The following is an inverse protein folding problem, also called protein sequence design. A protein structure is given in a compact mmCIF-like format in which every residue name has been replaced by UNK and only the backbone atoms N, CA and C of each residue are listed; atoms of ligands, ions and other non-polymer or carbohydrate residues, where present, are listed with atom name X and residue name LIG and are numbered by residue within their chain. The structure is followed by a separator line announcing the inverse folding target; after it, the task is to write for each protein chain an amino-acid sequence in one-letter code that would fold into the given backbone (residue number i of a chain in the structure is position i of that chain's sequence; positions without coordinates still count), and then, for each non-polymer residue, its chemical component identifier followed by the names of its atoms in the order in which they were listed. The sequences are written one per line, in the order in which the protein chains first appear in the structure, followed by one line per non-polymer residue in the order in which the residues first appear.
data_IF_455416627925
#
_entry.id   IF_455416627925
#
_cell.length_a   1.000
_cell.length_b   1.000
_cell.length_c   1.000
_cell.angle_alpha   90.00
_cell.angle_beta   90.00
_cell.angle_gamma   90.00
#
_symmetry.space_group_name_H-M   'P 1'
#
loop_
_entity.id
_entity.type
_entity.pdbx_description
1 polymer ?
#
# COMPACT_ATOMS: atom_id res chain seq x y z
N UNK A 1 -13.12 0.18 -20.83
CA UNK A 1 -12.88 0.46 -21.89
C UNK A 1 -11.99 -1.07 -22.19
N UNK A 2 -11.24 -1.44 -22.88
CA UNK A 2 -10.48 -2.50 -23.25
C UNK A 2 -9.37 -2.79 -22.36
N UNK A 3 -8.61 -4.12 -21.49
CA UNK A 3 -7.26 -3.73 -20.83
C UNK A 3 -6.62 -3.04 -22.11
N UNK A 4 -5.29 -2.50 -21.47
CA UNK A 4 -4.07 -2.39 -21.85
C UNK A 4 -3.35 -3.14 -22.72
N UNK A 5 -2.60 -2.70 -23.69
CA UNK A 5 -2.03 -4.24 -24.10
C UNK A 5 -0.54 -4.89 -23.32
N UNK A 6 -0.08 -4.19 -22.47
CA UNK A 6 1.07 -4.26 -21.36
C UNK A 6 0.06 -5.50 -20.84
N UNK A 7 -0.85 -4.83 -19.96
CA UNK A 7 -1.71 -5.32 -19.11
C UNK A 7 -2.08 -6.57 -19.17
N UNK A 8 -2.53 -6.74 -20.59
CA UNK A 8 -3.14 -8.08 -21.56
C UNK A 8 -1.84 -8.60 -21.82
N UNK A 9 -0.89 -8.54 -21.72
CA UNK A 9 0.34 -9.20 -21.93
C UNK A 9 0.90 -9.68 -20.52
N UNK A 10 0.66 -8.82 -19.67
CA UNK A 10 0.96 -9.65 -18.25
C UNK A 10 -0.08 -10.79 -17.56
N UNK A 11 -0.94 -10.42 -17.87
CA UNK A 11 -2.56 -11.69 -17.71
C UNK A 11 -2.01 -12.86 -18.71
N UNK A 12 -1.56 -12.76 -20.11
CA UNK A 12 -1.35 -13.67 -20.76
C UNK A 12 -0.18 -14.58 -20.31
N UNK A 13 0.54 -13.85 -19.97
CA UNK A 13 1.80 -14.48 -19.56
C UNK A 13 1.82 -15.13 -17.68
N UNK A 14 0.70 -14.62 -16.98
CA UNK A 14 0.53 -15.20 -15.96
C UNK A 14 0.20 -16.51 -15.58
N UNK A 15 1.39 -17.57 -15.28
CA UNK A 15 0.04 -19.10 -15.53
C UNK A 15 -0.73 -19.35 -13.89
N UNK A 16 -1.89 -19.90 -14.63
CA UNK A 16 -2.82 -20.40 -14.03
C UNK A 16 -2.71 -21.11 -12.71
N UNK A 17 -1.34 -21.44 -12.20
CA UNK A 17 -0.61 -22.23 -11.37
C UNK A 17 -0.55 -20.99 -9.92
N UNK A 18 -0.03 -19.87 -10.42
CA UNK A 18 -0.18 -18.95 -9.21
C UNK A 18 -1.09 -18.55 -8.38
N UNK A 19 -2.61 -19.32 -8.52
CA UNK A 19 -3.45 -18.56 -7.75
C UNK A 19 -3.38 -19.11 -6.83
N UNK A 20 -3.72 -17.51 -5.09
CA UNK A 20 -3.38 -18.33 -4.15
C UNK A 20 -4.43 -19.56 -3.61
N UNK A 21 -5.58 -19.79 -4.17
CA UNK A 21 -6.58 -21.05 -4.05
C UNK A 21 -5.62 -22.30 -3.86
N UNK A 22 -4.71 -22.73 -4.30
CA UNK A 22 -4.06 -23.60 -4.76
C UNK A 22 -3.09 -24.35 -3.64
N UNK A 23 -2.31 -23.04 -3.21
CA UNK A 23 -1.30 -23.33 -2.45
C UNK A 23 -1.50 -22.80 -0.82
N UNK A 24 -0.31 -23.83 0.40
CA UNK A 24 -0.32 -23.64 1.36
C UNK A 24 0.28 -21.96 1.35
N UNK A 25 -0.16 -21.18 2.71
CA UNK A 25 0.78 -19.62 2.59
C UNK A 25 1.81 -19.45 2.69
N UNK A 26 3.09 -20.39 2.82
CA UNK A 26 4.39 -20.93 3.26
C UNK A 26 4.38 -21.12 1.66
N UNK A 27 4.08 -21.66 1.01
CA UNK A 27 4.43 -22.40 -0.98
C UNK A 27 4.35 -20.82 -1.31
N UNK A 28 3.06 -20.15 -1.18
CA UNK A 28 2.86 -19.09 -1.70
C UNK A 28 3.39 -17.84 -1.55
N UNK A 29 3.97 -17.79 -0.56
CA UNK A 29 5.37 -17.03 -0.15
C UNK A 29 6.36 -17.22 -1.09
N UNK A 30 6.90 -18.43 -0.75
CA UNK A 30 7.84 -19.15 -1.91
C UNK A 30 8.00 -18.85 -2.94
N UNK A 31 6.89 -19.47 -3.67
CA UNK A 31 6.93 -18.67 -5.00
C UNK A 31 6.66 -17.31 -5.45
N UNK A 32 5.77 -16.48 -4.30
CA UNK A 32 6.72 -14.85 -4.81
C UNK A 32 7.40 -14.24 -4.73
N UNK A 33 7.63 -14.66 -3.59
CA UNK A 33 9.80 -14.67 -3.84
C UNK A 33 10.48 -15.09 -4.98
N UNK A 34 10.16 -16.22 -5.21
CA UNK A 34 10.90 -16.11 -6.46
C UNK A 34 10.77 -15.59 -7.72
N UNK A 35 9.36 -15.33 -7.91
CA UNK A 35 8.84 -14.69 -8.95
C UNK A 35 9.44 -13.55 -9.26
N UNK A 36 9.51 -12.44 -8.02
CA UNK A 36 9.38 -11.03 -7.75
C UNK A 36 10.34 -10.49 -6.93
N UNK A 37 11.34 -10.74 -8.15
CA UNK A 37 12.99 -10.37 -7.11
C UNK A 37 13.07 -8.77 -7.79
N UNK A 38 13.62 -8.24 -7.05
CA UNK A 38 14.27 -6.60 -7.21
C UNK A 38 14.56 -7.03 -8.38
N UNK A 39 14.79 -5.61 -9.33
CA UNK A 39 15.50 -5.84 -10.68
C UNK A 39 17.31 -5.69 -10.19
N UNK A 40 18.03 -6.41 -11.26
CA UNK A 40 19.78 -6.74 -10.53
C UNK A 40 20.26 -4.92 -10.61
N UNK A 41 19.65 -3.96 -11.50
CA UNK A 41 19.99 -2.71 -11.72
C UNK A 41 19.01 -1.59 -11.53
N UNK A 42 18.91 -1.26 -9.87
CA UNK A 42 17.70 -0.24 -9.81
C UNK A 42 18.94 1.26 -9.65
N UNK A 43 17.98 2.18 -10.24
CA UNK A 43 18.48 3.29 -10.22
C UNK A 43 18.92 3.62 -8.53
N UNK A 44 19.80 4.57 -8.51
CA UNK A 44 20.62 4.65 -7.07
C UNK A 44 19.51 5.64 -6.57
N UNK A 45 19.77 5.64 -4.86
CA UNK A 45 19.46 7.00 -4.03
C UNK A 45 20.39 6.83 -3.02
N UNK A 46 20.61 7.81 -2.74
CA UNK A 46 21.71 8.57 -2.00
C UNK A 46 21.99 7.52 -0.58
N UNK A 47 21.09 6.61 0.67
CA UNK A 47 21.54 5.46 0.79
C UNK A 47 20.40 4.43 1.47
N UNK A 48 20.62 3.50 0.91
CA UNK A 48 19.38 2.22 1.39
C UNK A 48 20.05 1.20 2.63
N UNK A 49 19.44 1.35 3.74
CA UNK A 49 19.90 0.59 4.74
C UNK A 49 18.66 -0.18 5.37
N UNK A 50 18.82 -1.45 6.11
CA UNK A 50 17.94 -1.77 7.20
C UNK A 50 17.92 -1.32 8.53
N UNK A 51 16.32 -1.35 9.34
CA UNK A 51 17.30 -0.75 10.75
C UNK A 51 15.89 -1.77 11.44
N UNK A 52 16.09 -1.70 12.79
CA UNK A 52 15.55 -2.51 13.39
C UNK A 52 14.28 -1.50 14.21
N UNK A 53 13.28 -0.97 15.01
CA UNK A 53 12.20 -0.37 15.65
C UNK A 53 11.71 -1.17 16.19
N UNK A 54 11.85 -0.69 17.37
CA UNK A 54 11.00 -1.31 18.65
C UNK A 54 8.74 -1.35 17.78
N UNK A 55 8.23 -2.63 17.62
CA UNK A 55 6.65 -2.80 17.67
C UNK A 55 6.03 -3.36 18.99
N UNK A 56 4.92 -3.73 18.38
CA UNK A 56 3.89 -3.61 19.65
C UNK A 56 4.25 -5.39 20.10
N UNK A 57 4.60 -6.27 19.61
CA UNK A 57 5.15 -7.64 20.60
C UNK A 57 6.63 -8.10 19.91
N UNK A 58 7.59 -7.04 19.77
CA UNK A 58 8.70 -6.85 19.33
C UNK A 58 9.00 -5.85 18.65
N UNK A 59 10.68 -6.53 17.82
CA UNK A 59 11.13 -5.73 16.94
C UNK A 59 10.39 -5.90 15.66
N UNK A 60 10.07 -4.56 14.57
CA UNK A 60 9.91 -4.51 13.31
C UNK A 60 11.15 -4.03 12.80
N UNK A 61 11.60 -5.33 11.25
CA UNK A 61 12.38 -4.41 10.62
C UNK A 61 11.69 -3.43 9.12
N UNK A 62 12.51 -2.66 9.55
CA UNK A 62 12.47 -1.54 7.80
C UNK A 62 13.47 -1.38 7.61
N UNK A 63 13.22 -1.05 5.77
CA UNK A 63 14.13 -0.49 4.90
C UNK A 63 13.91 1.01 4.54
N UNK A 64 15.47 1.84 4.83
CA UNK A 64 14.89 3.30 4.91
C UNK A 64 16.04 3.47 3.53
N UNK A 65 15.39 4.28 2.65
CA UNK A 65 15.43 4.77 1.27
C UNK A 65 15.60 6.34 1.28
N UNK A 66 16.79 6.86 1.67
CA UNK A 66 17.08 8.29 1.90
C UNK A 66 17.90 8.72 0.78
N UNK A 67 17.19 9.97 0.07
CA UNK A 67 17.56 10.57 -1.00
C UNK A 67 18.83 11.25 -0.57
N UNK A 68 19.61 12.31 -1.81
CA UNK A 68 20.86 12.66 -1.68
C UNK A 68 20.74 14.06 -0.90
N UNK A 69 21.57 14.17 -0.06
CA UNK A 69 21.99 15.20 0.73
C UNK A 69 21.63 15.04 2.39
N UNK A 70 21.39 16.00 3.23
CA UNK A 70 21.78 16.45 4.93
C UNK A 70 20.63 16.38 5.74
N UNK A 71 19.58 16.19 4.80
CA UNK A 71 18.11 16.34 5.04
C UNK A 71 18.06 18.26 6.23
N UNK A 72 16.87 17.68 6.99
CA UNK A 72 15.80 16.75 7.37
C UNK A 72 15.19 16.97 5.60
N UNK A 73 14.76 15.45 5.52
CA UNK A 73 13.49 15.55 4.41
C UNK A 73 12.12 15.31 4.82
N UNK A 74 11.43 15.09 3.77
CA UNK A 74 10.05 14.80 4.48
C UNK A 74 10.24 13.58 4.20
N UNK A 75 9.06 12.62 5.30
CA UNK A 75 8.78 11.28 5.04
C UNK A 75 7.64 10.49 4.41
N UNK A 76 7.64 9.32 3.84
CA UNK A 76 6.92 8.45 3.30
C UNK A 76 6.97 6.89 4.16
N UNK A 77 6.23 7.03 5.13
CA UNK A 77 5.78 5.31 5.57
C UNK A 77 5.10 4.45 4.67
N UNK A 78 5.64 3.28 4.15
CA UNK A 78 5.38 2.48 2.95
C UNK A 78 5.08 0.96 3.31
N UNK A 79 4.04 0.86 2.78
CA UNK A 79 3.37 -1.06 3.27
C UNK A 79 3.22 -1.64 2.15
N UNK A 80 3.85 -2.17 1.89
CA UNK A 80 3.69 -3.35 0.63
C UNK A 80 2.18 -3.69 0.71
N UNK A 81 2.10 -4.60 -0.72
CA UNK A 81 0.71 -5.22 -0.79
C UNK A 81 0.90 -7.10 -0.49
N UNK A 82 -0.14 -7.74 -0.78
CA UNK A 82 0.01 -9.18 -0.65
C UNK A 82 -1.03 -9.88 0.24
N UNK A 83 -1.92 -9.18 0.49
CA UNK A 83 -3.41 -9.61 0.82
C UNK A 83 -2.72 -10.08 2.68
N UNK A 84 -1.89 -9.15 3.41
CA UNK A 84 -1.35 -9.25 4.70
C UNK A 84 -0.86 -10.73 4.44
N UNK A 85 -0.52 -11.57 3.64
CA UNK A 85 -0.20 -12.81 3.76
C UNK A 85 1.63 -13.01 3.16
N UNK A 86 1.89 -12.11 1.94
CA UNK A 86 2.77 -12.37 1.23
C UNK A 86 3.17 -11.05 1.00
N UNK A 87 4.54 -10.51 0.31
CA UNK A 87 5.20 -9.88 0.45
C UNK A 87 6.67 -9.87 1.04
N UNK A 88 7.49 -9.00 0.74
CA UNK A 88 8.61 -8.03 1.31
C UNK A 88 9.36 -7.32 1.11
N UNK A 89 10.32 -6.60 1.61
CA UNK A 89 10.68 -5.43 1.44
C UNK A 89 11.25 -5.18 0.02
N UNK A 90 12.16 -6.60 -0.21
CA UNK A 90 12.59 -6.48 -1.60
C UNK A 90 11.62 -6.19 -3.31
N UNK A 91 10.41 -7.07 -3.16
CA UNK A 91 9.47 -6.86 -4.10
C UNK A 91 9.09 -5.13 -4.22
N UNK A 92 9.29 -4.05 -3.55
CA UNK A 92 9.02 -3.36 -3.14
C UNK A 92 10.06 -2.08 -3.32
N UNK A 93 11.20 -2.42 -3.64
CA UNK A 93 12.36 -2.05 -3.48
C UNK A 93 12.58 -0.95 -4.89
N UNK A 94 12.45 -1.45 -6.17
CA UNK A 94 11.90 -0.55 -7.15
C UNK A 94 11.16 1.16 -7.08
N UNK A 95 10.25 0.88 -6.72
CA UNK A 95 8.52 1.68 -6.20
C UNK A 95 9.50 2.42 -5.23
N UNK A 96 9.59 2.10 -3.78
CA UNK A 96 9.81 2.51 -3.20
C UNK A 96 11.61 3.59 -3.09
N UNK A 97 12.42 3.24 -4.09
CA UNK A 97 13.45 4.21 -4.70
C UNK A 97 13.16 5.17 -5.49
N UNK A 98 12.18 4.67 -6.51
CA UNK A 98 11.26 5.97 -7.11
C UNK A 98 10.26 7.24 -6.80
N UNK A 99 10.32 6.69 -5.61
CA UNK A 99 9.13 7.75 -4.27
C UNK A 99 10.37 8.50 -4.04
N UNK A 100 11.52 7.75 -3.23
CA UNK A 100 12.40 8.63 -2.62
C UNK A 100 13.05 9.18 -3.82
N UNK A 101 13.76 8.99 -4.68
CA UNK A 101 14.27 10.03 -5.79
C UNK A 101 13.33 11.28 -5.85
N UNK A 102 11.68 10.67 -6.61
CA UNK A 102 11.09 11.69 -7.39
C UNK A 102 10.62 12.59 -6.03
N UNK A 103 9.70 12.27 -4.77
CA UNK A 103 8.82 13.22 -3.94
C UNK A 103 10.33 13.95 -3.11
N UNK A 104 11.40 13.43 -3.34
CA UNK A 104 12.59 14.10 -2.38
C UNK A 104 12.46 13.76 -0.98
N UNK A 105 11.63 12.57 -0.54
CA UNK A 105 11.69 12.57 0.59
C UNK A 105 12.15 11.16 0.87
N UNK A 106 12.62 10.74 2.46
CA UNK A 106 12.66 9.54 2.92
C UNK A 106 11.58 8.67 2.93
N UNK A 107 11.56 7.76 2.18
CA UNK A 107 10.55 6.42 2.35
C UNK A 107 11.27 5.32 3.51
N UNK A 108 10.09 4.63 4.03
CA UNK A 108 10.21 3.85 5.10
C UNK A 108 9.76 2.60 4.99
N UNK A 109 9.95 1.47 4.21
CA UNK A 109 8.92 0.60 3.65
C UNK A 109 9.42 -0.56 5.20
N UNK A 110 7.97 -0.65 5.40
CA UNK A 110 7.81 -1.72 7.06
C UNK A 110 7.93 -3.40 6.45
N UNK A 111 8.68 -4.08 6.95
CA UNK A 111 8.47 -5.20 6.94
C UNK A 111 7.51 -5.69 8.61
N UNK A 112 5.64 -5.64 7.94
CA UNK A 112 5.45 -5.81 9.11
C UNK A 112 4.58 -7.08 9.47
N UNK A 113 4.16 -7.82 10.68
CA UNK A 113 3.86 -9.46 10.81
C UNK A 113 2.82 -9.79 9.54
N UNK A 114 3.07 -10.85 9.11
CA UNK A 114 2.21 -11.34 8.02
C UNK A 114 1.31 -12.35 8.72
N UNK A 115 0.02 -12.68 8.25
CA UNK A 115 -1.18 -13.84 8.33
C UNK A 115 -0.72 -15.09 7.26
N UNK A 116 -0.55 -16.52 8.29
CA UNK A 116 -1.37 -16.47 9.15
C UNK A 116 -1.19 -16.76 10.68
N UNK A 117 0.70 -16.56 10.66
CA UNK A 117 0.92 -16.63 11.91
C UNK A 117 0.77 -15.57 12.87
N UNK A 118 0.43 -14.33 12.47
CA UNK A 118 0.21 -13.34 13.06
C UNK A 118 -0.97 -12.86 12.25
N UNK A 119 -2.35 -12.99 12.60
CA UNK A 119 -3.49 -12.61 12.08
C UNK A 119 -3.75 -11.46 12.83
N UNK A 120 -5.40 -10.39 11.79
CA UNK A 120 -5.66 -9.40 12.39
C UNK A 120 -5.55 -9.43 13.86
N UNK A 121 -5.25 -8.40 14.66
CA UNK A 121 -4.54 -7.00 14.23
C UNK A 121 -3.70 -6.94 14.12
N UNK A 122 -2.54 -7.89 14.29
CA UNK A 122 -0.97 -7.76 14.17
C UNK A 122 -0.79 -6.76 12.92
N UNK A 123 -0.56 -7.02 12.17
CA UNK A 123 0.03 -6.08 10.34
C UNK A 123 -0.73 -4.89 11.36
N UNK A 124 -2.18 -4.42 11.50
CA UNK A 124 -2.46 -2.87 11.45
C UNK A 124 -1.93 -1.96 12.83
N UNK A 125 -1.71 -3.07 14.00
CA UNK A 125 -0.62 -2.39 15.03
C UNK A 125 0.81 -2.51 14.76
N UNK A 126 1.49 -2.92 13.60
CA UNK A 126 2.61 -2.28 13.39
C UNK A 126 2.84 -0.99 12.25
N UNK A 127 1.43 -1.69 11.58
CA UNK A 127 1.71 -0.15 10.26
C UNK A 127 1.19 1.28 11.76
N UNK A 128 0.30 1.31 12.55
CA UNK A 128 0.41 2.10 13.23
C UNK A 128 1.64 2.41 14.32
N UNK A 129 2.34 1.42 14.87
CA UNK A 129 3.71 1.68 15.32
C UNK A 129 4.46 1.88 14.31
N UNK A 130 4.63 1.59 13.08
CA UNK A 130 5.80 2.73 12.46
C UNK A 130 5.88 3.95 12.31
N UNK A 131 4.23 4.08 12.00
CA UNK A 131 3.99 5.46 11.54
C UNK A 131 4.50 6.02 13.25
N UNK A 132 4.29 6.39 14.55
CA UNK A 132 4.20 6.52 15.74
C UNK A 132 5.77 6.67 15.93
N UNK A 133 6.55 5.13 15.38
CA UNK A 133 7.79 5.48 15.35
C UNK A 133 8.51 6.42 14.92
N UNK A 134 8.30 7.16 13.66
CA UNK A 134 9.10 8.02 12.58
C UNK A 134 8.20 9.25 13.09
N UNK A 135 7.64 9.35 13.43
CA UNK A 135 7.36 10.88 14.52
C UNK A 135 7.78 10.99 15.35
N UNK A 136 8.21 10.52 16.04
CA UNK A 136 9.02 10.59 17.04
C UNK A 136 10.65 10.29 17.29
N UNK A 137 10.78 9.62 16.15
CA UNK A 137 12.45 9.19 15.71
C UNK A 137 13.00 9.54 14.37
N UNK A 138 12.12 10.13 13.88
CA UNK A 138 12.48 10.86 12.20
C UNK A 138 13.68 11.21 11.71
N UNK A 139 13.91 11.95 13.14
CA UNK A 139 15.67 12.92 12.72
C UNK A 139 16.63 11.58 12.81
N UNK A 140 16.40 10.46 13.34
CA UNK A 140 17.40 9.67 13.52
C UNK A 140 17.81 8.95 11.84
N UNK A 141 16.75 9.63 11.10
CA UNK A 141 17.18 8.49 9.38
C UNK A 141 17.03 9.76 8.67
N UNK A 142 17.34 11.09 9.27
CA UNK A 142 17.16 11.87 8.19
C UNK A 142 15.32 12.53 7.78
N UNK A 143 14.83 12.42 8.66
CA UNK A 143 13.35 11.97 8.63
C UNK A 143 12.54 13.65 9.05
N UNK A 144 11.68 14.15 8.52
CA UNK A 144 11.29 15.58 9.32
C UNK A 144 10.07 15.06 10.08
N UNK A 145 9.85 14.91 11.24
CA UNK A 145 8.43 14.42 11.92
C UNK A 145 7.46 14.81 11.72
N UNK A 146 7.49 16.26 11.21
CA UNK A 146 6.35 17.47 10.94
C UNK A 146 5.72 17.07 9.44
N UNK A 147 6.40 16.61 8.34
CA UNK A 147 5.98 15.99 7.26
C UNK A 147 5.96 14.86 6.63
N UNK A 148 5.40 14.07 6.97
CA UNK A 148 5.15 12.48 7.04
C UNK A 148 3.92 12.05 6.41
N UNK A 149 3.84 11.69 5.14
CA UNK A 149 2.81 10.78 4.80
C UNK A 149 3.20 9.59 4.78
N UNK A 150 1.91 8.92 4.17
CA UNK A 150 1.56 7.88 4.66
C UNK A 150 1.10 6.88 3.41
N UNK A 151 1.44 5.37 3.15
CA UNK A 151 1.12 5.19 1.67
C UNK A 151 1.38 3.74 1.72
N UNK A 152 0.56 2.56 0.94
CA UNK A 152 0.71 1.55 0.18
C UNK A 152 -0.05 1.01 -0.94
N UNK A 153 0.05 -0.22 -1.43
CA UNK A 153 -0.90 -0.73 -2.54
C UNK A 153 -1.63 -2.42 -1.74
N UNK A 154 -2.43 -1.84 -2.48
CA UNK A 154 -3.73 -3.15 -1.72
C UNK A 154 -3.67 -3.68 -0.42
N UNK A 155 -3.09 -4.80 0.29
CA UNK A 155 -3.42 -5.09 1.74
C UNK A 155 -2.34 -3.61 2.53
N UNK A 156 -1.51 -2.84 1.62
CA UNK A 156 -0.50 -2.32 2.26
C UNK A 156 -1.54 -0.60 2.46
N UNK A 157 -2.04 -0.53 1.15
CA UNK A 157 -3.06 0.97 1.39
C UNK A 157 -4.00 0.50 1.73
N UNK A 158 -4.64 -0.41 2.52
CA UNK A 158 -5.48 -0.61 3.45
C UNK A 158 -4.55 -0.43 5.08
N UNK A 159 -3.75 -0.82 5.09
CA UNK A 159 -2.74 -0.38 6.41
C UNK A 159 -2.26 0.70 6.33
N UNK A 160 -2.21 1.52 5.57
CA UNK A 160 -2.09 2.98 5.53
C UNK A 160 -3.26 3.93 5.59
N UNK A 161 -4.27 3.57 5.12
CA UNK A 161 -5.75 4.29 5.60
C UNK A 161 -6.00 3.66 6.96
N UNK A 162 -5.94 2.63 7.54
CA UNK A 162 -6.32 1.66 8.59
C UNK A 162 -5.37 2.81 10.06
N UNK A 163 -3.75 2.63 9.54
CA UNK A 163 -2.94 3.36 10.35
C UNK A 163 -3.29 4.85 10.70
N UNK A 164 -4.09 5.52 9.44
CA UNK A 164 -4.49 7.14 9.42
C UNK A 164 -5.54 7.20 10.61
N UNK A 165 -6.35 5.77 10.29
CA UNK A 165 -7.33 6.01 11.18
C UNK A 165 -7.27 5.80 12.72
N UNK A 166 -6.49 4.89 13.09
CA UNK A 166 -5.79 4.93 14.75
C UNK A 166 -5.09 5.79 14.73
N UNK A 167 -4.29 6.49 14.10
CA UNK A 167 -3.97 7.83 14.46
C UNK A 167 -4.76 8.48 15.26
N UNK A 168 -5.68 9.11 14.43
CA UNK A 168 -6.67 10.04 14.77
C UNK A 168 -7.27 9.71 15.88
N UNK A 169 -7.95 8.29 15.95
CA UNK A 169 -8.54 8.00 16.96
C UNK A 169 -7.92 7.85 18.59
N UNK A 170 -6.23 7.52 18.14
CA UNK A 170 -5.43 7.47 19.41
C UNK A 170 -5.01 9.13 19.23
N UNK A 171 -4.99 9.86 19.19
CA UNK A 171 -4.17 11.19 19.82
C UNK A 171 -3.57 11.35 18.73
N UNK A 172 -2.66 10.87 17.69
CA UNK A 172 -1.58 11.12 16.61
C UNK A 172 -0.55 10.12 16.57
N UNK A 173 0.25 10.48 15.57
CA UNK A 173 0.35 11.31 14.99
C UNK A 173 -0.72 11.64 13.61
N UNK A 174 -0.03 12.82 12.86
CA UNK A 174 -1.06 13.42 11.99
C UNK A 174 -0.26 13.19 10.56
N UNK A 175 -0.46 12.36 9.34
CA UNK A 175 0.11 12.48 8.34
C UNK A 175 -0.81 13.61 7.50
N UNK A 176 0.54 14.17 7.21
CA UNK A 176 -0.11 15.37 5.63
C UNK A 176 -0.64 14.53 4.16
N UNK A 177 -0.71 13.95 4.35
CA UNK A 177 -1.67 12.79 3.23
C UNK A 177 -1.34 11.08 3.46
N UNK A 178 -2.84 10.77 2.65
CA UNK A 178 -2.52 8.98 2.64
C UNK A 178 -2.27 8.64 0.97
N UNK A 179 -1.44 8.10 1.36
CA UNK A 179 -1.77 7.47 -0.32
C UNK A 179 -1.54 6.22 -0.88
N UNK A 180 -2.90 5.71 -1.25
CA UNK A 180 -3.65 4.88 -1.16
C UNK A 180 -3.86 4.01 -2.68
N UNK A 181 -2.96 3.03 -3.05
CA UNK A 181 -3.13 2.50 -4.37
C UNK A 181 -3.72 1.16 -3.96
N UNK A 182 -4.55 1.36 -5.20
CA UNK A 182 -6.07 -0.33 -4.93
C UNK A 182 -6.16 -0.57 -3.91
N UNK A 183 -6.82 0.35 -2.44
CA UNK A 183 -6.81 -0.07 -1.40
C UNK A 183 -7.85 -1.26 -1.15
N UNK A 184 -7.51 -2.31 -0.41
CA UNK A 184 -8.48 -3.32 0.39
C UNK A 184 -9.36 -2.51 1.16
N UNK A 185 -10.60 -2.32 1.04
CA UNK A 185 -11.38 -0.99 2.19
C UNK A 185 -12.49 -1.85 2.88
N UNK A 186 -13.19 -3.09 2.01
CA UNK A 186 -14.45 -3.77 2.81
C UNK A 186 -14.23 -4.77 2.05
N UNK A 187 -14.82 -6.07 2.99
CA UNK A 187 -14.72 -7.36 2.99
C UNK A 187 -15.59 -7.90 1.84
N UNK A 188 -15.19 -8.75 0.91
CA UNK A 188 -15.63 -9.25 -0.31
C UNK A 188 -17.12 -9.64 -0.89
N UNK A 189 -17.63 -8.31 -1.64
CA UNK A 189 -19.24 -8.49 -1.39
C UNK A 189 -18.92 -8.62 -3.36
N UNK A 190 -20.88 -8.40 -3.27
CA UNK A 190 -21.09 -8.48 -4.69
C UNK A 190 -20.90 -7.06 -5.68
N UNK A 191 -20.38 -6.53 -5.52
CA UNK A 191 -19.62 -5.10 -6.01
C UNK A 191 -19.40 -5.04 -7.31
N UNK A 192 -19.96 -4.02 -8.26
CA UNK A 192 -19.71 -4.40 -9.84
C UNK A 192 -18.47 -5.14 -10.09
N UNK A 193 -17.25 -4.61 -10.02
CA UNK A 193 -15.74 -4.65 -10.21
C UNK A 193 -15.58 -6.48 -9.40
N UNK A 194 -16.12 -6.82 -8.15
CA UNK A 194 -15.91 -8.05 -8.21
C UNK A 194 -16.77 -9.34 -9.02
N UNK A 195 -17.74 -8.40 -9.79
CA UNK A 195 -18.27 -9.57 -10.66
C UNK A 195 -17.76 -9.38 -11.88
N UNK A 196 -17.70 -8.01 -12.42
CA UNK A 196 -16.74 -7.73 -13.76
C UNK A 196 -15.86 -8.08 -13.89
N UNK A 197 -14.97 -8.66 -12.98
CA UNK A 197 -13.29 -8.84 -12.95
C UNK A 197 -13.10 -10.08 -12.18
N UNK A 198 -13.91 -10.63 -11.43
CA UNK A 198 -13.56 -11.73 -10.67
C UNK A 198 -12.91 -12.91 -11.53
N UNK A 199 -12.39 -12.86 -12.67
CA UNK A 199 -11.47 -13.57 -13.50
C UNK A 199 -11.07 -13.25 -14.69
N UNK A 200 -9.97 -13.60 -14.82
CA UNK A 200 -9.09 -13.66 -16.01
C UNK A 200 -8.84 -12.34 -16.07
N UNK A 201 -7.64 -11.26 -15.19
CA UNK A 201 -7.50 -9.65 -14.69
C UNK A 201 -6.33 -9.86 -14.22
N UNK A 202 -5.81 -11.09 -13.82
CA UNK A 202 -4.59 -11.26 -12.91
C UNK A 202 -5.07 -11.47 -11.51
N UNK A 203 -5.53 -10.55 -10.90
CA UNK A 203 -6.13 -10.77 -9.37
C UNK A 203 -7.48 -11.14 -9.44
N UNK A 204 -7.81 -12.32 -9.03
CA UNK A 204 -9.21 -13.02 -9.54
C UNK A 204 -9.72 -12.38 -7.84
N UNK A 205 -11.58 -12.95 -7.60
CA UNK A 205 -11.98 -12.50 -6.59
C UNK A 205 -11.75 -13.42 -5.48
N UNK A 206 -11.70 -15.33 -6.07
CA UNK A 206 -10.93 -16.06 -5.56
C UNK A 206 -9.95 -15.77 -4.37
N UNK A 207 -8.90 -15.83 -5.04
CA UNK A 207 -7.51 -14.99 -4.59
C UNK A 207 -7.43 -14.58 -3.66
N UNK A 208 -8.92 -13.00 -3.55
CA UNK A 208 -9.26 -11.98 -2.58
C UNK A 208 -9.96 -13.13 -1.42
N UNK A 209 -10.99 -13.84 -1.47
CA UNK A 209 -11.55 -15.04 -0.85
C UNK A 209 -10.23 -15.61 -0.18
N UNK A 210 -9.21 -16.41 -0.37
CA UNK A 210 -8.97 -17.16 0.16
C UNK A 210 -7.81 -16.00 0.91
N UNK A 211 -7.47 -14.68 0.90
CA UNK A 211 -6.20 -13.97 1.79
C UNK A 211 -7.47 -13.79 2.58
N UNK A 212 -8.89 -13.15 2.95
CA UNK A 212 -9.94 -13.14 3.53
C UNK A 212 -9.62 -14.38 4.54
N UNK A 213 -9.75 -15.85 4.29
CA UNK A 213 -9.55 -17.07 4.92
C UNK A 213 -8.28 -17.04 5.86
N UNK A 214 -7.14 -16.35 5.49
CA UNK A 214 -5.82 -16.39 6.37
C UNK A 214 -5.75 -15.36 7.31
N UNK A 215 -6.21 -13.56 7.05
CA UNK A 215 -6.06 -12.75 7.55
C UNK A 215 -6.84 -12.48 9.10
N UNK A 216 -8.32 -12.41 8.88
CA UNK A 216 -8.77 -12.19 9.81
C UNK A 216 -8.70 -13.53 11.20
N UNK A 217 -8.89 -13.04 12.32
CA UNK A 217 -8.74 -14.61 13.04
C UNK A 217 -10.34 -14.76 13.74
N UNK A 218 -11.64 -13.99 13.40
CA UNK A 218 -12.90 -14.28 13.50
C UNK A 218 -13.63 -13.61 13.00
N UNK A 219 -14.93 -14.28 12.52
CA UNK A 219 -15.73 -13.31 11.59
C UNK A 219 -16.28 -11.90 11.61
N UNK A 220 -15.88 -11.81 13.46
CA UNK A 220 -16.57 -10.61 13.75
C UNK A 220 -15.68 -8.88 13.37
N UNK A 221 -14.11 -10.08 13.13
CA UNK A 221 -13.07 -8.96 12.69
C UNK A 221 -13.58 -8.24 11.69
N UNK A 222 -14.04 -8.99 10.17
CA UNK A 222 -14.88 -8.22 9.32
C UNK A 222 -15.55 -6.85 9.07
N UNK A 223 -15.99 -6.69 10.89
CA UNK A 223 -16.83 -5.76 10.76
C UNK A 223 -16.44 -4.31 11.70
N UNK A 224 -15.30 -4.72 11.73
CA UNK A 224 -13.74 -3.86 12.67
C UNK A 224 -13.57 -2.93 11.63
N UNK A 225 -13.38 -1.19 11.76
CA UNK A 225 -13.29 -0.39 11.02
C UNK A 225 -11.68 -0.32 11.13
N UNK A 226 -10.46 -0.93 11.81
CA UNK A 226 -9.20 -1.30 11.43
C UNK A 226 -8.92 -2.34 10.93
N UNK A 227 -10.18 -3.08 10.76
CA UNK A 227 -9.45 -4.16 9.19
C UNK A 227 -10.16 -3.11 7.88
N UNK A 228 -11.83 -2.87 8.01
CA UNK A 228 -12.66 -2.65 6.81
C UNK A 228 -12.74 -1.22 7.25
N UNK A 229 -11.80 -0.19 6.57
CA UNK A 229 -11.95 1.24 6.92
C UNK A 229 -13.40 1.67 6.20
N UNK A 230 -13.92 1.33 5.27
CA UNK A 230 -15.03 1.72 4.62
C UNK A 230 -16.35 1.46 5.63
N UNK A 231 -15.81 0.85 6.68
CA UNK A 231 -17.10 0.64 7.86
C UNK A 231 -16.84 1.74 9.12
N UNK A 232 -15.64 2.43 8.78
CA UNK A 232 -15.89 3.48 10.19
C UNK A 232 -16.90 4.32 10.28
N UNK A 233 -17.57 4.78 11.27
CA UNK A 233 -18.76 5.37 11.33
C UNK A 233 -18.37 6.95 11.26
N UNK A 234 -17.06 7.12 11.59
CA UNK A 234 -16.52 8.30 11.53
C UNK A 234 -15.38 8.50 10.41
N UNK A 235 -15.21 9.66 9.77
CA UNK A 235 -13.83 9.64 8.33
C UNK A 235 -13.28 10.95 8.57
N UNK A 236 -14.34 12.15 9.13
CA UNK A 236 -13.69 13.33 9.08
C UNK A 236 -12.60 13.34 9.83
N UNK A 237 -11.94 14.68 9.89
CA UNK A 237 -10.47 14.98 10.35
C UNK A 237 -9.21 13.58 10.06
N UNK A 238 -9.65 13.01 8.97
CA UNK A 238 -8.29 12.25 8.55
C UNK A 238 -7.63 13.03 7.42
N UNK A 239 -6.52 12.26 7.17
CA UNK A 239 -5.43 13.41 6.17
C UNK A 239 -6.10 13.25 5.13
N UNK A 240 -5.72 14.41 4.58
CA UNK A 240 -5.62 14.50 3.13
C UNK A 240 -4.99 13.35 1.96
N UNK A 241 -5.86 12.73 1.03
CA UNK A 241 -6.24 11.73 0.40
C UNK A 241 -5.65 11.33 -0.96
N UNK A 242 -4.92 10.96 -1.55
CA UNK A 242 -4.50 10.32 -2.82
C UNK A 242 -4.96 8.90 -2.81
N UNK A 243 -6.32 8.47 -3.59
CA UNK A 243 -6.67 6.84 -3.92
C UNK A 243 -6.44 7.28 -5.40
N UNK A 244 -6.04 5.80 -5.89
CA UNK A 244 -5.54 5.13 -7.46
C UNK A 244 -5.86 3.88 -7.16
N UNK A 245 -7.11 3.48 -8.11
CA UNK A 245 -7.88 2.52 -8.60
C UNK A 245 -7.17 2.29 -9.99
N UNK A 246 -6.73 0.49 -10.27
CA UNK A 246 -7.03 0.01 -11.45
C UNK A 246 -8.61 -0.38 -12.39
N UNK A 247 -8.75 0.51 -13.12
CA UNK A 247 -9.80 -0.37 -14.01
C UNK A 247 -10.77 -1.45 -14.15
N UNK A 248 -9.96 -2.59 -14.08
CA UNK A 248 -9.92 -3.91 -14.21
C UNK A 248 -9.41 -4.77 -13.02
N UNK A 249 -10.25 -4.21 -11.53
CA UNK A 249 -10.00 -4.48 -10.83
C UNK A 249 -10.97 -5.15 -9.90
N UNK A 250 -10.50 -6.60 -9.05
CA UNK A 250 -11.71 -6.68 -7.93
C UNK A 250 -12.23 -5.73 -7.43
N UNK A 251 -10.83 -4.57 -6.57
CA UNK A 251 -11.12 -3.78 -5.55
C UNK A 251 -11.35 -2.69 -5.71
N UNK A 252 -11.63 -1.86 -7.11
CA UNK A 252 -11.76 -0.88 -7.51
C UNK A 252 -13.29 -0.08 -6.75
N UNK A 253 -13.86 -0.94 -6.99
CA UNK A 253 -15.31 -0.55 -6.84
C UNK A 253 -15.35 0.42 -4.89
N UNK A 254 -14.85 -0.71 -4.28
CA UNK A 254 -14.43 -0.24 -2.75
C UNK A 254 -13.29 0.73 -2.41
N UNK A 255 -12.30 0.84 -3.26
CA UNK A 255 -11.34 1.58 -3.32
C UNK A 255 -11.98 3.29 -3.47
N UNK A 256 -13.25 3.27 -4.49
CA UNK A 256 -13.58 4.65 -4.62
C UNK A 256 -14.60 4.69 -4.08
N UNK A 257 -15.82 3.96 -3.40
CA UNK A 257 -16.48 3.97 -2.25
C UNK A 257 -15.90 4.88 -1.22
N UNK A 258 -14.39 4.03 -0.79
CA UNK A 258 -13.83 4.68 0.37
C UNK A 258 -13.53 6.15 0.24
N UNK A 259 -12.98 6.34 -1.16
CA UNK A 259 -12.37 8.29 -1.66
C UNK A 259 -13.91 9.12 -1.64
N UNK A 260 -15.15 8.50 -2.09
CA UNK A 260 -16.22 9.11 -2.03
C UNK A 260 -16.67 9.65 -0.89
N UNK A 261 -16.84 8.62 0.76
CA UNK A 261 -16.70 8.79 1.84
C UNK A 261 -15.84 9.53 2.56
N UNK A 262 -14.65 9.58 2.26
CA UNK A 262 -13.63 10.71 2.57
C UNK A 262 -13.93 12.34 2.35
N UNK A 263 -14.84 12.03 1.10
CA UNK A 263 -15.06 13.62 0.63
C UNK A 263 -16.31 14.02 1.56
N UNK A 264 -17.18 13.10 1.57
CA UNK A 264 -18.42 13.03 1.92
C UNK A 264 -18.17 13.77 3.46
N UNK A 265 -16.89 13.37 3.95
CA UNK A 265 -16.85 13.75 5.39
C UNK A 265 -16.07 14.77 5.66
N UNK A 266 -16.02 15.38 4.44
CA UNK A 266 -15.29 16.74 4.27
C UNK A 266 -13.66 16.89 4.12
N UNK A 267 -13.24 15.70 4.30
CA UNK A 267 -11.91 15.73 4.07
C UNK A 267 -11.33 15.28 2.26
N UNK A 268 -10.32 16.21 2.40
CA UNK A 268 -9.89 16.54 0.43
C UNK A 268 -9.00 15.46 0.19
N UNK A 269 -10.04 14.51 -0.74
CA UNK A 269 -9.52 13.44 -1.66
C UNK A 269 -9.85 13.80 -3.23
N UNK A 270 -8.26 13.18 -3.69
CA UNK A 270 -8.08 13.08 -4.84
C UNK A 270 -8.31 11.64 -5.25
N UNK A 271 -9.55 11.12 -6.22
CA UNK A 271 -9.59 9.82 -6.67
C UNK A 271 -9.34 9.74 -8.28
N UNK A 272 -8.22 9.08 -8.56
CA UNK A 272 -7.73 8.31 -10.28
C UNK A 272 -8.08 7.39 -10.36
N UNK A 273 -8.92 6.90 -11.19
CA UNK A 273 -8.94 5.19 -11.85
C UNK A 273 -7.90 5.30 -13.02
N UNK A 274 -6.88 4.33 -13.19
CA UNK A 274 -6.25 3.85 -14.43
C UNK A 274 -6.69 3.43 -15.14
N UNK A 275 -7.37 3.62 -16.42
CA UNK A 275 -7.94 2.98 -17.12
C UNK A 275 -7.08 1.95 -18.04
N UNK A 276 -7.63 1.11 -18.44
CA UNK A 276 -7.25 -0.69 -18.97
C UNK A 276 -6.35 -0.97 -18.12
N UNK A 277 -5.99 -0.96 -17.02
CA UNK A 277 -5.03 -1.34 -16.00
C UNK A 277 -5.38 -2.53 -15.26
N UNK A 278 -4.81 -3.02 -14.53
CA UNK A 278 -4.95 -4.34 -13.43
C UNK A 278 -3.99 -4.40 -11.80
N UNK A 279 -4.92 -5.17 -11.29
CA UNK A 279 -4.05 -5.17 -9.83
C UNK A 279 -2.63 -4.99 -9.73
N UNK A 280 -1.99 -4.49 -8.64
CA UNK A 280 -0.56 -4.55 -8.76
C UNK A 280 0.23 -3.42 -9.75
N UNK A 281 -0.34 -2.61 -10.46
CA UNK A 281 -0.21 -1.57 -11.40
C UNK A 281 1.35 -0.70 -10.87
N UNK A 282 1.29 -0.52 -9.72
CA UNK A 282 1.79 0.30 -9.29
C UNK A 282 3.26 -0.01 -8.67
N UNK A 283 2.96 -0.91 -8.00
CA UNK A 283 4.25 -1.31 -7.47
C UNK A 283 4.91 -3.03 -7.74
N UNK A 284 4.18 -3.90 -8.16
CA UNK A 284 4.26 -4.94 -8.41
C UNK A 284 4.66 -5.27 -9.97
N UNK A 285 4.32 -4.09 -10.79
CA UNK A 285 4.65 -4.79 -12.30
C UNK A 285 4.99 -3.71 -12.64
N UNK A 286 6.10 -2.67 -12.40
CA UNK A 286 6.54 -1.29 -13.01
C UNK A 286 7.23 -1.92 -13.98
N UNK A 287 7.93 -2.50 -13.80
CA UNK A 287 8.91 -2.98 -14.78
C UNK A 287 8.35 -3.52 -16.32
N UNK A 288 7.13 -4.19 -16.49
CA UNK A 288 5.94 -4.59 -16.99
C UNK A 288 5.15 -3.64 -18.05
N UNK A 289 4.59 -2.82 -17.11
CA UNK A 289 3.39 -1.99 -17.34
C UNK A 289 4.13 -0.26 -17.59
N UNK A 290 4.35 0.49 -18.03
CA UNK A 290 4.81 1.55 -18.35
C UNK A 290 3.93 2.37 -17.96
N UNK A 291 2.49 2.65 -17.78
CA UNK A 291 2.30 3.31 -16.74
C UNK A 291 2.06 3.62 -15.38
N UNK A 292 2.66 2.68 -14.80
CA UNK A 292 3.64 2.82 -13.43
C UNK A 292 4.69 3.62 -13.21
N UNK A 293 5.23 4.15 -13.86
CA UNK A 293 6.02 5.51 -14.40
C UNK A 293 5.34 6.77 -14.35
N UNK A 294 4.00 6.40 -14.92
CA UNK A 294 3.22 8.02 -14.87
C UNK A 294 2.45 8.01 -13.57
N UNK A 295 2.30 6.95 -13.06
CA UNK A 295 1.69 7.00 -11.56
C UNK A 295 2.26 7.14 -10.67
N UNK A 296 3.46 6.97 -10.74
CA UNK A 296 4.57 7.06 -9.84
C UNK A 296 5.25 8.97 -9.68
N UNK A 297 5.12 9.28 -11.38
CA UNK A 297 4.89 10.38 -11.03
C UNK A 297 3.83 11.21 -10.57
N UNK A 298 2.47 10.98 -10.91
CA UNK A 298 1.68 11.45 -10.03
C UNK A 298 1.94 11.97 -8.48
N UNK A 299 1.82 10.24 -7.81
CA UNK A 299 1.80 10.43 -6.66
C UNK A 299 3.07 10.99 -6.30
N UNK A 300 4.21 10.92 -6.45
CA UNK A 300 5.35 12.05 -5.94
C UNK A 300 5.37 13.43 -6.52
N UNK A 301 3.96 14.08 -7.45
CA UNK A 301 4.08 15.51 -7.55
C UNK A 301 2.72 15.54 -6.05
N UNK A 302 1.50 14.87 -5.67
CA UNK A 302 0.72 14.50 -4.73
C UNK A 302 1.62 14.59 -3.50
N UNK A 303 2.72 14.02 -3.38
CA UNK A 303 3.46 14.01 -1.72
C UNK A 303 4.05 15.24 -1.55
N UNK A 304 5.07 15.79 -3.31
CA UNK A 304 5.92 16.98 -2.86
C UNK A 304 4.83 18.32 -2.88
N UNK A 305 3.71 18.55 -3.33
CA UNK A 305 2.64 19.34 -2.70
C UNK A 305 1.94 19.07 -1.33
N UNK A 306 1.97 18.11 -0.85
CA UNK A 306 1.42 17.79 0.43
C UNK A 306 2.42 18.22 1.71
N UNK A 307 4.10 17.83 1.31
CA UNK A 307 5.04 18.37 2.31
C UNK A 307 5.60 19.58 2.01
N UNK A 308 4.92 20.16 0.85
CA UNK A 308 5.59 21.53 0.70
C UNK A 308 6.57 22.66 0.04
N UNK A 309 7.18 20.91 -0.65
CA UNK A 309 8.05 21.26 -1.37
C UNK A 309 8.09 21.08 -3.14
N UNK A 310 6.85 21.57 -3.28
CA UNK A 310 5.91 21.90 -4.70
C UNK A 310 6.56 23.12 -5.00
N UNK A 311 7.24 23.75 -5.35
CA UNK A 311 7.50 25.14 -6.15
C UNK A 311 7.64 24.73 -7.74
N UNK A 312 6.81 26.04 -7.63
CA UNK A 312 5.85 26.11 -9.06
C UNK A 312 6.95 25.93 -10.21
#
# INVERSE_FOLDING_TARGET
MPLDPEARAVVEQTPASTAPVQLSPAQLRAAFAETWQAPANLEPVGKVYERTIPGPVGELTVRVYQPDGDGPFPALVWFHGGGWVIGTLDENEATCRVLCRQANAVVMSVAYRLAPEHRFPAAAEDAYAALCWIAEHGEEIAADPERIAIAGESAGGNLAAVASLMARDRGGPRPVLQFLVSPVTAPPADRKSYVDYAEGYFFTRASMEWFFEQYPREPDDLHNPYLMPLLADDLSDLPPALVMTAECEVLRDEGEEYAHRLLDAGVPCELVRYPGQIHGFFALLTEQLSISAVAHRHASHALRKAFGTGGL
#
